data_IF_004463762559
#
_entry.id   IF_004463762559
#
_cell.length_a   1.000
_cell.length_b   1.000
_cell.length_c   1.000
_cell.angle_alpha   90.00
_cell.angle_beta   90.00
_cell.angle_gamma   90.00
#
_symmetry.space_group_name_H-M   'P 1'
#
loop_
_entity.id
_entity.type
_entity.pdbx_description
1 polymer ?
#
# COMPACT_ATOMS: atom_id res chain seq x y z
N UNK A 1 1.33 -2.91 7.96
CA UNK A 1 1.71 -2.00 6.93
C UNK A 1 2.55 -0.81 7.34
N UNK A 2 3.58 0.15 7.22
CA UNK A 2 4.49 0.96 7.87
C UNK A 2 3.74 2.42 8.29
N UNK A 3 2.61 2.91 8.67
CA UNK A 3 1.84 3.84 8.59
C UNK A 3 2.80 5.50 8.51
N UNK A 4 3.27 5.41 9.30
CA UNK A 4 4.26 6.59 9.08
C UNK A 4 5.18 6.68 8.05
N UNK A 5 5.61 6.38 7.30
CA UNK A 5 6.56 5.69 6.55
C UNK A 5 5.32 5.69 5.39
N UNK A 6 4.35 6.03 5.45
CA UNK A 6 3.80 5.97 3.96
C UNK A 6 4.19 4.46 3.17
N UNK A 7 3.92 3.67 3.60
CA UNK A 7 5.01 2.17 3.02
C UNK A 7 3.72 0.95 3.11
N UNK A 8 4.35 -0.36 2.47
CA UNK A 8 4.10 -1.49 3.18
C UNK A 8 4.81 -1.78 2.86
N UNK A 9 5.50 -2.80 3.43
CA UNK A 9 6.29 -3.62 4.06
C UNK A 9 6.29 -4.83 4.07
N UNK A 10 6.85 -6.23 3.77
CA UNK A 10 7.44 -7.22 3.95
C UNK A 10 8.61 -7.49 4.53
N UNK A 11 8.81 -8.75 5.18
CA UNK A 11 9.44 -9.13 6.15
C UNK A 11 9.71 -10.60 5.69
N UNK A 12 10.99 -10.64 5.45
CA UNK A 12 11.71 -12.33 4.32
C UNK A 12 11.18 -12.95 5.38
N UNK A 13 11.85 -14.40 5.19
CA UNK A 13 12.28 -15.62 6.84
C UNK A 13 13.81 -15.28 7.03
N UNK A 14 14.51 -14.47 6.46
CA UNK A 14 15.64 -14.21 7.31
C UNK A 14 15.60 -13.04 7.75
N UNK A 15 14.54 -12.30 8.23
CA UNK A 15 14.62 -10.74 8.35
C UNK A 15 14.76 -9.76 7.56
N UNK A 16 14.85 -9.82 6.53
CA UNK A 16 15.20 -8.88 5.45
C UNK A 16 14.05 -8.05 5.35
N UNK A 17 14.00 -6.59 5.40
CA UNK A 17 12.42 -5.64 5.27
C UNK A 17 12.80 -5.44 3.91
N UNK A 18 11.66 -5.37 2.87
CA UNK A 18 11.32 -5.33 1.52
C UNK A 18 10.39 -4.01 1.74
N UNK A 19 10.41 -3.24 0.83
CA UNK A 19 9.50 -2.06 0.54
C UNK A 19 8.22 -2.57 -0.77
N UNK A 20 6.99 -3.27 -0.51
CA UNK A 20 6.79 -3.71 -1.52
C UNK A 20 5.48 -2.32 -2.09
N UNK A 21 4.64 -2.16 -1.76
CA UNK A 21 4.38 -0.31 -2.14
C UNK A 21 4.77 0.93 -1.43
N UNK A 22 4.48 2.28 -1.76
CA UNK A 22 5.05 2.99 -1.43
C UNK A 22 6.49 3.73 -1.71
N UNK A 23 6.37 5.53 -1.92
CA UNK A 23 8.00 5.71 -2.27
C UNK A 23 8.40 6.50 -0.52
N UNK A 24 7.30 6.64 0.42
CA UNK A 24 7.26 7.70 1.51
C UNK A 24 6.88 9.04 1.68
N UNK A 25 6.51 9.48 0.67
CA UNK A 25 5.92 10.25 0.52
C UNK A 25 4.49 10.12 0.67
N UNK A 26 3.72 11.31 1.21
CA UNK A 26 1.90 11.02 1.64
C UNK A 26 1.41 11.19 0.00
N UNK A 27 0.50 10.71 -0.32
CA UNK A 27 -0.78 10.89 -1.25
C UNK A 27 -1.58 9.56 -2.22
N UNK A 28 -1.77 9.80 -2.93
CA UNK A 28 -3.09 9.15 -3.33
C UNK A 28 -2.62 8.72 -5.16
N UNK A 29 -1.26 8.62 -5.25
CA UNK A 29 -0.73 9.01 -6.90
C UNK A 29 -0.78 7.09 -7.30
N UNK A 30 -0.08 7.03 -8.88
CA UNK A 30 0.61 5.66 -9.03
C UNK A 30 -0.49 4.20 -9.28
N UNK A 31 -1.83 5.09 -9.65
CA UNK A 31 -2.67 3.64 -9.90
C UNK A 31 -2.43 3.27 -11.34
N UNK A 32 -2.29 2.13 -11.74
CA UNK A 32 -2.06 1.64 -12.84
C UNK A 32 -0.52 1.45 -12.76
N UNK A 33 0.04 1.60 -12.05
CA UNK A 33 1.64 2.00 -12.68
C UNK A 33 2.55 1.09 -11.28
N UNK A 34 3.46 0.83 -11.30
CA UNK A 34 4.35 0.38 -10.10
C UNK A 34 4.08 0.11 -8.59
N UNK A 35 3.59 -0.13 -7.71
CA UNK A 35 3.61 -0.33 -6.53
C UNK A 35 4.55 0.56 -5.54
N UNK A 36 5.93 0.38 -6.01
CA UNK A 36 6.86 0.68 -5.45
C UNK A 36 7.36 2.32 -5.70
N UNK A 37 6.51 2.81 -6.78
CA UNK A 37 6.21 4.18 -6.87
C UNK A 37 4.78 4.74 -7.01
N UNK A 38 4.19 3.99 -6.41
CA UNK A 38 2.89 4.63 -5.85
C UNK A 38 3.09 5.52 -4.55
N UNK A 39 2.47 6.71 -4.67
CA UNK A 39 2.38 7.92 -2.94
C UNK A 39 0.95 6.12 -2.32
N UNK A 40 1.06 6.07 -1.14
CA UNK A 40 0.31 5.71 -0.66
C UNK A 40 0.26 7.03 0.85
N UNK A 41 -1.22 7.25 1.55
CA UNK A 41 -1.12 8.04 2.62
C UNK A 41 -2.01 7.50 3.54
N UNK A 42 -1.03 7.26 4.50
CA UNK A 42 -0.85 6.45 5.97
C UNK A 42 -1.28 5.20 5.88
N UNK A 43 -1.09 3.84 5.32
CA UNK A 43 -1.64 3.06 5.39
C UNK A 43 -2.22 2.06 6.46
N UNK A 44 -3.07 1.95 6.66
CA UNK A 44 -3.91 1.72 7.98
C UNK A 44 -3.80 0.15 8.37
N UNK A 45 -4.21 -0.54 7.27
CA UNK A 45 -4.81 -1.82 7.40
C UNK A 45 -4.83 -2.79 6.07
N UNK A 46 -4.58 -3.60 6.26
CA UNK A 46 -3.78 -5.37 5.45
C UNK A 46 -4.36 -6.29 5.73
N UNK A 47 -4.73 -6.77 4.71
CA UNK A 47 -5.48 -8.13 4.15
C UNK A 47 -5.17 -8.69 2.80
N UNK A 48 -4.94 -9.78 2.69
CA UNK A 48 -4.75 -10.72 1.29
C UNK A 48 -6.22 -11.26 0.72
N UNK A 49 -5.90 -11.27 -0.72
CA UNK A 49 -7.19 -11.70 -1.41
C UNK A 49 -7.15 -12.92 -1.50
N UNK A 50 -7.56 -13.72 -2.09
CA UNK A 50 -7.61 -15.46 -2.75
C UNK A 50 -6.54 -15.35 -3.44
N UNK A 51 -6.09 -14.70 -4.19
CA UNK A 51 -4.97 -14.76 -4.88
C UNK A 51 -3.56 -14.29 -4.43
N UNK A 52 -3.21 -14.11 -3.35
CA UNK A 52 -2.55 -13.79 -2.55
C UNK A 52 -2.02 -12.47 -2.87
N UNK A 53 -2.84 -11.76 -3.29
CA UNK A 53 -2.40 -10.17 -3.35
C UNK A 53 -2.47 -9.64 -2.34
N UNK A 54 -1.68 -8.30 -1.48
CA UNK A 54 -2.30 -7.58 -0.21
C UNK A 54 -3.00 -6.82 -0.86
N UNK A 55 -4.04 -6.05 -0.33
CA UNK A 55 -5.14 -4.87 -0.01
C UNK A 55 -4.59 -4.53 1.22
N UNK A 56 -4.63 -3.04 0.80
CA UNK A 56 -4.27 -1.46 2.12
C UNK A 56 -5.17 -1.04 1.88
N UNK A 57 -5.79 -0.53 3.10
CA UNK A 57 -6.49 0.36 3.27
C UNK A 57 -5.81 2.04 3.23
N UNK A 58 -5.42 2.36 2.32
CA UNK A 58 -4.77 3.72 1.97
C UNK A 58 -6.15 5.13 2.43
N UNK A 59 -5.38 5.87 3.35
CA UNK A 59 -6.35 7.38 3.84
C UNK A 59 -6.14 7.63 5.12
N UNK A 60 -5.46 6.84 6.15
CA UNK A 60 -5.47 6.89 7.37
C UNK A 60 -5.44 7.94 7.83
N UNK A 61 -5.67 8.30 8.27
CA UNK A 61 -5.90 9.91 9.13
C UNK A 61 -7.17 11.04 8.85
N UNK A 62 -7.98 10.79 10.28
CA UNK A 62 -8.77 11.71 10.54
C UNK A 62 -10.25 11.47 9.75
N UNK A 63 -10.78 12.79 9.95
CA UNK A 63 -12.19 12.93 8.80
C UNK A 63 -12.01 13.26 7.33
N UNK A 64 -10.99 12.46 6.89
CA UNK A 64 -10.78 12.57 5.51
C UNK A 64 -11.66 11.05 4.67
N UNK A 65 -12.65 11.32 4.88
CA UNK A 65 -13.25 9.93 4.34
C UNK A 65 -13.67 9.70 2.87
N UNK A 66 -13.83 11.30 2.34
CA UNK A 66 -14.02 11.08 1.00
C UNK A 66 -12.82 10.95 0.25
N UNK A 67 -11.65 10.34 1.00
CA UNK A 67 -9.72 9.91 -0.14
C UNK A 67 -9.78 9.00 0.34
N UNK A 68 -10.61 7.52 1.19
CA UNK A 68 -10.34 6.58 1.46
C UNK A 68 -10.45 5.34 0.43
N UNK A 69 -9.28 4.57 -0.10
CA UNK A 69 -9.43 3.71 -0.98
C UNK A 69 -8.64 2.06 -1.00
N UNK A 70 -9.39 1.26 -0.62
CA UNK A 70 -8.91 0.02 -0.89
C UNK A 70 -7.37 0.35 -1.68
N UNK A 71 -6.57 -0.05 -1.68
CA UNK A 71 -5.15 -0.36 -2.97
C UNK A 71 -5.25 -1.90 -2.94
N UNK A 72 -4.97 -2.53 -4.33
CA UNK A 72 -4.59 -3.96 -4.11
C UNK A 72 -3.12 -3.53 -4.36
N UNK A 73 -2.28 -4.54 -4.31
CA UNK A 73 -1.14 -4.50 -4.80
C UNK A 73 -0.82 -5.84 -5.38
N UNK A 74 -1.06 -5.92 -6.74
CA UNK A 74 -0.66 -7.27 -7.40
C UNK A 74 0.47 -7.91 -7.19
N UNK A 75 0.23 -9.06 -7.51
CA UNK A 75 1.97 -10.41 -7.66
C UNK A 75 2.49 -9.51 -8.98
N UNK A 76 1.85 -8.87 -10.14
CA UNK A 76 2.26 -8.34 -11.34
C UNK A 76 3.22 -6.95 -10.56
N UNK A 77 3.55 -7.05 -9.47
CA UNK A 77 3.59 -5.44 -8.86
C UNK A 77 3.04 -4.48 -9.50
N UNK A 78 1.61 -4.28 -10.15
CA UNK A 78 1.12 -3.06 -10.32
C UNK A 78 0.06 -2.66 -8.76
N UNK A 79 -0.22 -1.42 -9.03
CA UNK A 79 -0.90 -1.06 -7.41
C UNK A 79 -2.67 -0.50 -8.33
N UNK A 80 -3.58 -1.01 -7.88
CA UNK A 80 -4.84 -0.61 -8.61
C UNK A 80 -6.00 -0.41 -7.21
N UNK A 81 -6.61 1.02 -7.50
CA UNK A 81 -7.67 1.40 -6.73
C UNK A 81 -8.96 -0.04 -6.91
N UNK A 82 -9.31 -0.46 -6.01
CA UNK A 82 -11.14 -1.71 -5.96
C UNK A 82 -11.94 -1.07 -5.55
#
# INVERSE_FOLDING_TARGET
ADWANNRVRRVDGNGTINTIAGTGTAGFSGDGGAARAAQLHHPEALAFGPDGAPYVLDGGNGNQIGQKRVRRIGVDGIVRTV
#
